data_IF_693762185128
#
_entry.id   IF_693762185128
#
_cell.length_a   1.000
_cell.length_b   1.000
_cell.length_c   1.000
_cell.angle_alpha   90.00
_cell.angle_beta   90.00
_cell.angle_gamma   90.00
#
_symmetry.space_group_name_H-M   'P 1'
#
loop_
_entity.id
_entity.type
_entity.pdbx_description
1 polymer ?
#
# COMPACT_ATOMS: atom_id res chain seq x y z
N UNK A 1 6.04 6.81 -1.05
CA UNK A 1 5.75 6.93 -2.56
C UNK A 1 6.34 8.87 -2.98
N UNK A 2 7.13 9.01 -3.82
CA UNK A 2 7.51 10.27 -4.60
C UNK A 2 7.51 10.51 -5.74
N UNK A 3 7.05 11.12 -6.30
CA UNK A 3 6.95 11.77 -7.99
C UNK A 3 7.86 13.18 -8.12
N UNK A 4 9.10 12.51 -8.54
CA UNK A 4 10.06 13.85 -8.61
C UNK A 4 11.46 12.63 -9.16
N UNK A 5 12.41 14.02 -9.78
CA UNK A 5 13.63 13.26 -10.00
C UNK A 5 14.57 12.27 -9.37
N UNK A 6 15.47 11.34 -9.69
CA UNK A 6 16.01 10.38 -8.87
C UNK A 6 16.67 11.79 -7.76
N UNK A 7 17.46 12.43 -8.37
CA UNK A 7 18.29 13.45 -7.52
C UNK A 7 18.11 14.35 -6.55
N UNK A 8 16.13 14.64 -6.60
CA UNK A 8 15.31 15.33 -6.28
C UNK A 8 15.11 14.27 -4.73
N UNK A 9 14.67 13.19 -4.90
CA UNK A 9 14.35 11.99 -3.99
C UNK A 9 15.56 11.75 -2.88
N UNK A 10 16.67 11.77 -3.52
CA UNK A 10 18.19 11.80 -2.66
C UNK A 10 18.69 12.82 -2.29
N UNK A 11 18.19 13.97 -2.52
CA UNK A 11 18.31 15.34 -1.83
C UNK A 11 17.62 15.25 -0.65
N UNK A 12 16.09 15.03 -0.82
CA UNK A 12 15.27 14.98 -0.25
C UNK A 12 15.63 13.69 1.19
N UNK A 13 16.30 12.65 1.09
CA UNK A 13 16.33 11.74 1.82
C UNK A 13 17.16 11.89 2.55
N UNK A 14 18.26 12.34 1.89
CA UNK A 14 19.92 13.09 2.98
C UNK A 14 19.14 14.08 3.47
N UNK A 15 18.22 14.72 3.66
CA UNK A 15 17.71 16.06 4.55
C UNK A 15 17.08 15.16 5.44
N UNK A 16 16.44 14.21 5.45
CA UNK A 16 14.62 13.48 6.14
C UNK A 16 16.21 12.88 7.14
N UNK A 17 17.02 12.34 6.36
CA UNK A 17 17.89 10.94 7.65
C UNK A 17 18.80 11.84 8.23
N UNK A 18 19.45 13.02 7.96
CA UNK A 18 20.16 13.62 8.99
C UNK A 18 18.69 14.76 10.13
N UNK A 19 17.60 14.81 9.90
CA UNK A 19 16.67 15.41 10.46
C UNK A 19 16.15 14.11 11.84
N UNK A 20 15.91 13.29 11.12
CA UNK A 20 15.36 12.08 11.98
C UNK A 20 16.75 11.21 12.44
N UNK A 21 17.37 11.21 12.16
CA UNK A 21 18.77 10.60 12.86
C UNK A 21 19.46 11.44 14.12
N UNK A 22 18.61 12.88 14.39
CA UNK A 22 18.85 13.84 15.78
C UNK A 22 17.69 12.94 16.76
N UNK A 23 16.34 12.60 16.44
CA UNK A 23 15.99 12.02 17.17
C UNK A 23 15.65 10.41 18.11
N UNK A 24 16.80 10.27 16.81
CA UNK A 24 16.54 8.40 16.64
C UNK A 24 17.64 8.13 15.84
N UNK A 25 19.14 8.02 16.78
CA UNK A 25 20.31 7.32 16.14
C UNK A 25 20.03 6.39 15.33
N UNK A 26 19.41 5.51 15.67
CA UNK A 26 18.92 3.72 14.59
C UNK A 26 18.71 4.51 13.60
N UNK A 27 18.08 5.49 13.15
CA UNK A 27 17.93 5.89 11.71
C UNK A 27 19.00 6.79 10.76
N UNK A 28 19.87 6.43 11.10
CA UNK A 28 21.04 7.00 11.00
C UNK A 28 22.02 5.93 9.98
N UNK A 29 21.61 5.02 10.45
CA UNK A 29 22.11 3.64 9.45
C UNK A 29 20.65 2.98 8.50
N UNK A 30 19.95 3.69 8.17
CA UNK A 30 18.81 3.29 7.25
C UNK A 30 19.54 3.74 6.09
N UNK A 31 19.31 2.80 5.06
CA UNK A 31 19.91 2.62 3.40
C UNK A 31 18.52 2.60 2.16
N UNK A 32 18.57 4.00 1.62
CA UNK A 32 17.71 4.15 0.66
C UNK A 32 17.51 3.24 -0.33
N UNK A 33 16.37 2.52 -0.53
CA UNK A 33 16.38 1.98 -2.12
C UNK A 33 15.35 2.25 -2.60
N UNK A 34 15.87 3.00 -4.37
CA UNK A 34 14.63 3.14 -4.94
C UNK A 34 14.48 2.09 -6.33
N UNK A 35 13.44 2.54 -6.70
CA UNK A 35 12.66 1.61 -7.90
C UNK A 35 11.45 2.46 -8.46
N UNK A 36 11.69 2.35 -9.22
CA UNK A 36 10.87 3.19 -10.56
C UNK A 36 9.31 2.57 -10.61
N UNK A 37 8.34 2.96 -10.65
CA UNK A 37 7.13 2.12 -10.76
C UNK A 37 6.52 2.77 -12.41
N UNK A 38 6.68 1.49 -12.99
CA UNK A 38 6.58 1.53 -14.55
C UNK A 38 5.27 1.33 -14.88
N UNK A 39 4.14 0.63 -13.98
CA UNK A 39 2.86 -0.15 -14.53
C UNK A 39 2.16 0.64 -13.68
N UNK A 40 0.79 1.31 -14.12
CA UNK A 40 -0.28 0.70 -13.47
C UNK A 40 -0.66 -0.02 -12.47
N UNK A 41 -0.74 -1.27 -11.85
CA UNK A 41 -0.90 -2.07 -11.14
C UNK A 41 -0.13 -2.17 -9.69
N UNK A 42 1.05 -2.02 -9.90
CA UNK A 42 2.24 -1.36 -9.07
C UNK A 42 1.92 -0.37 -8.27
N UNK A 43 1.86 0.76 -9.25
CA UNK A 43 1.56 2.25 -8.61
C UNK A 43 0.40 1.61 -7.41
N UNK A 44 -1.09 1.00 -7.73
CA UNK A 44 -2.13 1.20 -6.79
C UNK A 44 -1.46 -0.11 -5.39
N UNK A 45 -0.83 -1.02 -5.81
CA UNK A 45 -0.15 -1.91 -5.12
C UNK A 45 0.44 -1.16 -4.06
N UNK A 46 1.31 -0.05 -4.00
CA UNK A 46 2.14 0.74 -3.21
C UNK A 46 1.35 1.81 -2.43
N UNK A 47 0.31 2.10 -3.10
CA UNK A 47 -0.87 3.12 -2.76
C UNK A 47 -1.58 2.41 -1.30
N UNK A 48 -2.00 0.96 -2.02
CA UNK A 48 -2.36 0.20 -0.84
C UNK A 48 -1.66 -0.15 0.27
N UNK A 49 -0.28 -0.57 -0.12
CA UNK A 49 0.84 -0.93 0.59
C UNK A 49 0.53 0.03 1.92
N UNK A 50 1.29 1.59 1.09
CA UNK A 50 1.30 2.71 2.04
C UNK A 50 0.64 2.90 2.89
N UNK A 51 -0.90 3.03 2.87
CA UNK A 51 -2.23 2.80 3.48
C UNK A 51 -2.28 2.43 4.35
N UNK A 52 -1.99 0.51 4.62
CA UNK A 52 -2.03 0.02 5.38
C UNK A 52 -0.83 0.17 6.36
N UNK A 53 0.16 0.24 5.89
CA UNK A 53 1.56 0.77 6.93
C UNK A 53 0.74 1.22 8.50
N UNK A 54 -0.01 2.39 8.03
CA UNK A 54 -0.50 2.65 9.43
C UNK A 54 -1.18 1.62 10.37
N UNK A 55 -1.74 0.64 10.03
CA UNK A 55 -2.14 -0.72 10.97
C UNK A 55 -1.21 -2.01 11.35
N UNK A 56 -0.29 -1.43 10.61
CA UNK A 56 1.14 -2.83 9.97
C UNK A 56 1.84 -2.26 11.44
N UNK A 57 2.09 -0.52 11.68
CA UNK A 57 2.48 -0.33 12.45
C UNK A 57 2.28 0.16 14.25
N UNK A 58 0.77 0.70 14.14
CA UNK A 58 0.00 0.27 15.08
C UNK A 58 -1.27 -0.17 14.99
N UNK A 59 -1.68 -1.30 15.49
CA UNK A 59 -2.69 -2.38 14.96
C UNK A 59 -4.09 -1.49 15.95
N UNK A 60 -3.52 -0.33 17.01
CA UNK A 60 -5.31 0.12 17.37
C UNK A 60 -5.68 1.11 16.29
N UNK A 61 -5.16 1.46 14.83
CA UNK A 61 -5.51 2.20 14.40
C UNK A 61 -6.39 1.58 13.28
N UNK A 62 -7.49 1.71 12.25
CA UNK A 62 -7.76 0.83 10.93
C UNK A 62 -6.72 1.87 9.86
N UNK A 63 -6.64 1.08 8.85
CA UNK A 63 -5.97 2.26 7.44
C UNK A 63 -6.70 3.66 7.34
N UNK A 64 -7.63 3.82 7.93
CA UNK A 64 -8.66 4.40 7.39
C UNK A 64 -8.73 5.54 9.08
N UNK A 65 -8.72 5.42 9.73
CA UNK A 65 -8.29 6.00 11.19
C UNK A 65 -6.66 6.27 11.97
N UNK A 66 -5.98 5.81 10.81
CA UNK A 66 -4.56 6.35 10.83
C UNK A 66 -4.53 8.43 10.66
N UNK A 67 -3.82 8.87 11.47
CA UNK A 67 -3.58 10.21 11.66
C UNK A 67 -2.50 11.00 10.36
N UNK A 68 -1.77 9.95 10.07
CA UNK A 68 -0.64 10.37 9.25
C UNK A 68 -0.56 9.85 7.75
N UNK A 69 -1.57 8.93 8.20
CA UNK A 69 -1.64 8.38 6.52
C UNK A 69 -2.40 9.36 5.79
N UNK A 70 -2.84 8.62 4.56
CA UNK A 70 -3.96 9.07 3.27
C UNK A 70 -5.20 7.72 2.99
N UNK A 71 -5.46 7.32 3.91
CA UNK A 71 -6.15 6.63 3.82
C UNK A 71 -7.09 6.69 4.28
N UNK A 72 -7.71 7.93 4.56
CA UNK A 72 -8.74 8.03 4.94
C UNK A 72 -9.36 8.98 4.26
N UNK A 73 -8.29 9.60 3.72
CA UNK A 73 -8.65 10.55 2.47
C UNK A 73 -9.06 9.88 0.98
N UNK A 74 -9.02 8.81 0.56
CA UNK A 74 -9.48 8.26 -0.29
C UNK A 74 -11.34 8.25 -0.71
N UNK A 75 -11.58 8.41 -1.72
CA UNK A 75 -13.12 8.39 -1.77
C UNK A 75 -14.09 8.99 -0.42
N UNK A 76 -13.89 10.00 0.20
CA UNK A 76 -14.07 10.51 1.13
C UNK A 76 -14.08 12.16 0.84
N UNK A 77 -15.32 13.32 2.01
CA UNK A 77 -14.79 14.42 1.48
C UNK A 77 -13.50 15.00 2.48
N UNK A 78 -12.62 15.88 1.78
CA UNK A 78 -11.59 16.96 2.73
C UNK A 78 -12.63 17.26 3.53
N UNK A 79 -12.11 16.86 4.52
CA UNK A 79 -12.40 17.61 6.55
C UNK A 79 -12.43 19.11 6.56
N UNK A 80 -13.62 19.72 7.26
CA UNK A 80 -13.19 20.84 7.24
C UNK A 80 -12.11 21.16 8.38
N UNK A 81 -11.79 22.29 7.75
CA UNK A 81 -10.51 22.92 8.80
C UNK A 81 -9.89 24.32 8.61
N UNK A 82 -8.86 24.68 9.52
CA UNK A 82 -8.69 26.05 9.53
C UNK A 82 -7.20 26.55 8.29
N UNK A 83 -7.16 27.40 7.44
CA UNK A 83 -6.19 27.33 6.85
C UNK A 83 -4.73 27.63 7.67
N UNK A 84 -3.99 27.67 6.93
CA UNK A 84 -2.21 28.06 7.89
C UNK A 84 -2.58 29.31 7.79
N UNK A 85 -3.15 30.13 6.30
CA UNK A 85 -2.58 31.79 6.99
C UNK A 85 -3.79 32.27 8.12
N UNK A 86 -4.48 31.59 8.40
CA UNK A 86 -5.65 31.86 9.48
C UNK A 86 -5.46 32.03 10.54
N UNK A 87 -4.24 30.96 11.03
CA UNK A 87 -3.76 30.66 11.90
C UNK A 87 -2.35 31.89 12.78
N UNK A 88 -2.82 32.38 14.11
CA UNK A 88 -2.02 32.56 15.03
C UNK A 88 -0.46 32.13 15.00
N UNK A 89 0.20 33.00 14.99
CA UNK A 89 1.72 32.69 15.15
C UNK A 89 1.99 31.29 16.27
N UNK A 90 1.40 31.83 17.49
CA UNK A 90 2.15 31.11 18.63
C UNK A 90 1.07 29.42 18.43
N UNK A 91 -0.41 29.65 17.92
CA UNK A 91 -0.53 28.28 17.43
C UNK A 91 -0.19 27.68 16.32
N UNK A 92 0.39 28.27 15.06
CA UNK A 92 1.03 27.26 14.38
C UNK A 92 2.85 26.65 15.12
N UNK A 93 3.04 27.59 16.15
CA UNK A 93 4.40 27.03 16.74
C UNK A 93 4.01 25.83 17.35
N UNK A 94 3.06 26.01 17.99
CA UNK A 94 2.65 24.66 19.00
C UNK A 94 2.18 23.62 18.15
N UNK A 95 1.79 24.00 17.02
CA UNK A 95 0.95 22.49 16.63
C UNK A 95 2.38 21.87 15.24
N UNK A 96 3.18 22.77 15.03
CA UNK A 96 4.28 22.18 14.06
C UNK A 96 5.88 21.97 15.13
N UNK A 97 5.64 22.33 16.29
CA UNK A 97 6.47 22.04 17.26
C UNK A 97 7.87 22.74 16.69
N UNK A 98 8.17 23.85 15.82
CA UNK A 98 9.02 24.18 15.21
C UNK A 98 9.37 25.81 15.25
N UNK A 99 10.69 26.38 15.53
CA UNK A 99 10.78 27.81 15.82
C UNK A 99 10.16 28.52 14.50
N UNK A 100 10.52 27.80 13.47
CA UNK A 100 10.17 28.07 11.92
C UNK A 100 8.85 27.57 11.74
N UNK A 101 7.48 28.54 12.02
CA UNK A 101 6.47 27.48 11.37
C UNK A 101 5.60 27.78 9.84
N UNK A 102 6.66 27.75 8.52
CA UNK A 102 6.62 28.64 7.50
C UNK A 102 5.98 26.94 6.96
N UNK A 103 4.58 27.47 6.16
CA UNK A 103 4.54 26.54 5.62
C UNK A 103 3.81 26.90 4.49
N UNK A 104 3.31 25.98 3.32
CA UNK A 104 1.96 27.19 2.30
C UNK A 104 0.98 27.75 2.82
N UNK A 105 0.42 29.52 2.53
CA UNK A 105 -0.68 30.02 3.18
C UNK A 105 -1.98 28.76 2.85
N UNK A 106 -1.98 28.25 2.35
CA UNK A 106 -2.87 27.14 1.55
C UNK A 106 -3.40 26.32 2.20
N UNK A 107 -2.37 25.71 2.99
CA UNK A 107 -2.42 24.35 3.67
C UNK A 107 -3.60 24.22 4.72
N UNK A 108 -4.30 23.13 4.73
CA UNK A 108 -5.46 23.35 6.32
C UNK A 108 -4.84 22.11 7.01
N UNK A 109 -5.10 22.53 8.50
CA UNK A 109 -4.92 21.93 9.66
C UNK A 109 -6.52 21.62 10.12
N UNK A 110 -6.24 20.41 10.85
CA UNK A 110 -7.57 19.34 10.94
C UNK A 110 -6.86 18.70 12.68
N UNK A 111 -7.63 19.15 12.81
CA UNK A 111 -7.75 17.94 14.48
C UNK A 111 -5.58 18.31 14.94
N UNK A 112 -5.11 19.66 14.82
CA UNK A 112 -3.84 20.12 14.86
C UNK A 112 -3.00 19.03 14.01
N UNK A 113 -3.62 18.86 13.20
CA UNK A 113 -2.32 17.77 12.13
C UNK A 113 -2.70 18.95 10.67
N UNK A 114 -1.67 18.76 10.07
CA UNK A 114 -1.72 19.14 8.37
C UNK A 114 -2.44 18.38 7.91
N UNK A 115 -3.55 18.57 6.64
CA UNK A 115 -4.36 17.83 6.41
C UNK A 115 -3.50 17.17 4.91
N UNK A 116 -3.64 15.91 4.86
CA UNK A 116 -3.09 15.31 3.39
C UNK A 116 -3.21 15.85 2.36
N UNK A 117 -4.63 15.91 2.28
CA UNK A 117 -4.87 17.02 1.23
C UNK A 117 -4.07 18.16 0.67
N UNK A 118 -3.43 18.87 1.71
CA UNK A 118 -2.49 19.78 1.17
C UNK A 118 -1.49 19.20 0.84
N UNK A 119 -1.26 18.29 0.96
CA UNK A 119 0.81 18.05 0.79
C UNK A 119 0.70 16.50 -0.57
N UNK A 120 -0.70 15.81 -0.01
CA UNK A 120 -0.48 14.70 -1.10
C UNK A 120 -1.42 15.13 -2.52
N UNK A 121 -0.95 14.16 -3.52
CA UNK A 121 -1.73 13.97 -4.63
C UNK A 121 -3.11 13.24 -4.49
N UNK A 122 -3.82 13.25 -3.68
CA UNK A 122 -5.09 12.27 -3.37
C UNK A 122 -6.25 12.15 -4.43
N UNK A 123 -6.66 13.48 -5.05
CA UNK A 123 -7.28 13.46 -6.29
C UNK A 123 -6.62 12.41 -7.28
N UNK A 124 -5.45 12.08 -7.86
CA UNK A 124 -4.17 11.38 -8.54
C UNK A 124 -3.97 9.31 -7.98
N UNK A 125 -4.11 9.95 -6.54
CA UNK A 125 -3.79 8.63 -5.88
C UNK A 125 -5.52 7.66 -6.22
N UNK A 126 -6.77 8.81 -6.01
CA UNK A 126 -7.78 7.76 -6.10
C UNK A 126 -8.19 7.56 -7.83
N UNK A 127 -8.05 7.92 -8.57
CA UNK A 127 -8.05 8.27 -10.08
C UNK A 127 -7.11 6.75 -10.53
N UNK A 128 -6.64 6.04 -9.42
CA UNK A 128 -5.61 4.79 -10.16
C UNK A 128 -6.89 3.74 -9.80
N UNK A 129 -8.25 3.92 -9.11
CA UNK A 129 -8.87 2.86 -8.50
C UNK A 129 -10.16 3.20 -9.55
N UNK A 130 -10.74 2.39 -9.97
CA UNK A 130 -12.61 2.02 -10.46
C UNK A 130 -13.62 3.33 -9.51
N UNK A 131 -13.01 2.59 -8.77
CA UNK A 131 -14.25 3.30 -7.60
C UNK A 131 -13.55 2.78 -6.16
N UNK A 132 -15.05 3.62 -5.51
CA UNK A 132 -14.65 3.51 -3.99
C UNK A 132 -14.82 1.96 -2.93
N UNK A 133 -15.52 1.07 -3.71
CA UNK A 133 -15.54 -0.21 -3.65
C UNK A 133 -13.98 -1.33 -4.02
N UNK A 134 -13.85 -1.04 -5.03
CA UNK A 134 -12.20 -1.11 -5.68
C UNK A 134 -11.34 -1.15 -4.70
N UNK A 135 -10.73 0.56 -4.01
CA UNK A 135 -10.21 0.56 -3.51
C UNK A 135 -9.89 -0.14 -2.08
N UNK A 136 -11.46 -0.25 -0.96
CA UNK A 136 -11.58 -0.69 -0.17
C UNK A 136 -11.61 -2.20 -0.67
N UNK A 137 -11.74 -2.42 -1.27
CA UNK A 137 -11.50 -4.42 -1.42
C UNK A 137 -10.14 -4.37 -1.04
N UNK A 138 -9.50 -3.78 -2.40
CA UNK A 138 -7.91 -4.14 -2.33
C UNK A 138 -7.27 -3.83 -1.11
N UNK A 139 -7.46 -2.76 -0.03
CA UNK A 139 -7.01 -2.52 1.13
C UNK A 139 -7.65 -3.62 2.33
N UNK A 140 -8.51 -4.00 2.49
CA UNK A 140 -9.30 -4.84 3.08
C UNK A 140 -8.50 -6.23 2.91
N UNK A 141 -7.93 -6.62 1.55
CA UNK A 141 -7.20 -7.87 1.41
C UNK A 141 -5.76 -7.42 1.64
N UNK A 142 -5.36 -6.54 1.83
CA UNK A 142 -4.15 -5.92 1.80
C UNK A 142 -3.93 -5.76 3.74
N UNK A 143 -4.78 -5.70 4.19
CA UNK A 143 -5.05 -6.35 5.80
C UNK A 143 -5.01 -7.74 6.03
N UNK A 144 -6.03 -8.23 5.82
CA UNK A 144 -6.22 -9.93 5.46
C UNK A 144 -4.79 -10.44 5.34
N UNK A 145 -4.26 -10.17 4.18
CA UNK A 145 -3.10 -11.10 3.48
C UNK A 145 -1.67 -10.48 4.91
N UNK A 146 -1.63 -9.62 5.39
CA UNK A 146 -0.80 -9.41 5.98
C UNK A 146 -0.44 -10.21 7.16
N UNK A 147 -1.68 -10.45 7.70
CA UNK A 147 -1.52 -11.21 8.91
C UNK A 147 -0.68 -13.20 8.25
N UNK A 148 -1.27 -13.38 7.17
CA UNK A 148 -0.66 -14.83 6.35
C UNK A 148 0.92 -14.39 6.50
N UNK A 149 1.31 -13.22 5.66
CA UNK A 149 2.79 -12.55 5.07
C UNK A 149 3.88 -11.91 5.94
N UNK A 150 3.18 -11.10 6.92
CA UNK A 150 4.02 -10.77 8.01
C UNK A 150 5.34 -11.24 7.81
N UNK A 151 5.73 -11.64 7.83
CA UNK A 151 7.14 -12.50 7.93
C UNK A 151 8.22 -12.71 6.51
N UNK A 152 7.36 -12.09 5.49
CA UNK A 152 7.97 -12.04 4.03
C UNK A 152 7.18 -11.02 3.14
N UNK A 153 7.20 -10.05 3.49
CA UNK A 153 6.91 -8.50 2.91
C UNK A 153 8.15 -7.80 2.15
N UNK A 154 8.65 -8.50 1.06
CA UNK A 154 9.05 -7.85 -0.01
C UNK A 154 8.15 -7.71 -0.88
N UNK A 155 8.18 -6.72 -1.59
CA UNK A 155 7.42 -6.15 -2.63
C UNK A 155 6.72 -6.99 -3.47
N UNK A 156 6.06 -7.85 -3.52
CA UNK A 156 5.05 -8.39 -4.37
C UNK A 156 3.97 -7.67 -4.33
N UNK A 157 3.35 -8.06 -5.61
CA UNK A 157 2.28 -7.06 -6.54
C UNK A 157 1.06 -7.76 -6.01
N UNK A 158 0.36 -6.89 -5.93
CA UNK A 158 -1.37 -7.82 -4.93
C UNK A 158 -2.02 -7.25 -5.91
N UNK A 159 -2.27 -8.46 -7.02
CA UNK A 159 -3.13 -8.37 -8.24
C UNK A 159 -4.73 -8.71 -7.53
N UNK A 160 -5.66 -7.84 -8.21
CA UNK A 160 -6.97 -8.30 -8.30
C UNK A 160 -7.28 -9.92 -8.19
N UNK A 161 -8.67 -10.57 -8.04
CA UNK A 161 -8.79 -11.34 -9.02
C UNK A 161 -8.85 -11.54 -10.47
N UNK A 162 -9.21 -10.40 -11.23
CA UNK A 162 -9.54 -10.48 -12.44
C UNK A 162 -8.06 -9.55 -12.94
N UNK A 163 -7.11 -9.27 -12.49
CA UNK A 163 -6.06 -9.25 -12.77
C UNK A 163 -4.90 -10.35 -12.62
N UNK A 164 -5.42 -11.05 -11.52
CA UNK A 164 -4.65 -12.11 -11.06
C UNK A 164 -5.76 -13.62 -12.18
N UNK A 165 -6.28 -13.35 -13.09
CA UNK A 165 -7.05 -14.36 -13.90
C UNK A 165 -6.55 -14.04 -15.15
N UNK A 166 -5.96 -12.61 -15.90
CA UNK A 166 -5.48 -12.44 -16.67
C UNK A 166 -4.16 -13.05 -16.56
N UNK A 167 -3.32 -13.01 -15.62
CA UNK A 167 -1.88 -13.61 -15.50
C UNK A 167 -2.18 -14.77 -15.98
N UNK A 168 -3.18 -15.50 -14.54
CA UNK A 168 -3.44 -17.30 -15.28
C UNK A 168 -3.19 -17.86 -15.91
N UNK A 169 -4.33 -16.55 -17.51
CA UNK A 169 -5.11 -16.91 -18.83
C UNK A 169 -3.30 -17.13 -19.54
N UNK A 170 -2.46 -15.86 -19.48
CA UNK A 170 -1.03 -16.27 -19.89
C UNK A 170 -0.34 -17.91 -19.58
N UNK A 171 -0.47 -17.81 -18.33
CA UNK A 171 0.63 -18.99 -17.69
C UNK A 171 -0.37 -20.08 -18.08
N UNK A 172 -1.64 -20.45 -18.43
CA UNK A 172 -2.18 -21.65 -18.95
C UNK A 172 -1.33 -21.74 -20.74
N UNK A 173 -1.68 -20.85 -21.27
CA UNK A 173 -0.79 -20.72 -22.30
C UNK A 173 0.00 -21.20 -22.51
N UNK A 174 0.81 -20.72 -21.61
CA UNK A 174 2.61 -20.46 -21.64
C UNK A 174 3.26 -21.94 -21.12
N UNK A 175 2.94 -22.43 -20.14
CA UNK A 175 3.53 -23.46 -18.85
C UNK A 175 2.56 -24.66 -19.55
N UNK A 176 1.55 -24.86 -19.58
CA UNK A 176 0.51 -26.40 -19.67
C UNK A 176 -0.22 -26.00 -20.93
N UNK A 177 0.01 -25.13 -22.00
CA UNK A 177 -0.45 -25.49 -23.57
C UNK A 177 -1.95 -25.75 -23.82
N UNK A 178 -3.01 -25.37 -22.38
CA UNK A 178 -4.36 -25.59 -22.55
C UNK A 178 -5.19 -23.73 -22.17
N UNK A 179 -6.03 -23.71 -22.85
CA UNK A 179 -6.75 -22.44 -22.91
C UNK A 179 -7.54 -22.34 -22.01
N UNK A 180 -8.19 -23.06 -20.83
CA UNK A 180 -9.34 -22.91 -19.66
C UNK A 180 -8.30 -23.54 -18.47
N UNK A 181 -9.05 -23.10 -17.42
CA UNK A 181 -8.52 -23.94 -15.85
C UNK A 181 -9.56 -25.10 -15.44
N UNK A 182 -10.28 -25.40 -16.35
CA UNK A 182 -11.16 -26.40 -16.26
C UNK A 182 -10.23 -27.85 -16.93
N UNK A 183 -9.39 -27.51 -17.82
CA UNK A 183 -8.43 -28.24 -18.86
C UNK A 183 -7.51 -28.96 -17.82
N UNK A 184 -7.15 -27.74 -17.05
CA UNK A 184 -6.24 -28.57 -16.11
C UNK A 184 -6.51 -29.47 -15.49
N UNK A 185 -5.25 -30.67 -15.06
CA UNK A 185 -5.19 -31.70 -13.92
C UNK A 185 -5.13 -31.15 -12.42
N UNK A 186 -5.78 -31.45 -11.63
CA UNK A 186 -5.60 -31.45 -10.39
C UNK A 186 -4.18 -31.10 -9.46
N UNK A 187 -2.71 -31.87 -10.28
CA UNK A 187 -1.49 -31.71 -10.29
C UNK A 187 -0.93 -30.18 -10.46
N UNK A 188 -1.54 -30.11 -12.15
CA UNK A 188 -1.32 -28.27 -12.75
C UNK A 188 -2.12 -27.89 -11.71
N UNK A 189 -3.52 -27.87 -11.35
CA UNK A 189 -3.52 -26.69 -10.58
C UNK A 189 -2.88 -26.72 -9.33
N UNK A 190 -2.38 -27.45 -8.22
CA UNK A 190 -2.00 -27.48 -7.28
C UNK A 190 -0.29 -26.62 -7.91
N UNK A 191 0.06 -26.97 -8.26
CA UNK A 191 1.40 -26.17 -9.41
C UNK A 191 1.68 -25.15 -9.98
N UNK A 192 0.54 -24.62 -10.07
CA UNK A 192 -0.48 -23.31 -10.46
C UNK A 192 -0.60 -22.29 -9.23
N UNK A 193 -1.23 -23.09 -8.25
CA UNK A 193 -1.42 -22.41 -6.94
C UNK A 193 0.29 -22.07 -6.38
N UNK A 194 1.12 -22.88 -6.44
CA UNK A 194 2.14 -22.59 -5.47
C UNK A 194 2.73 -21.53 -6.43
N UNK A 195 2.74 -20.99 -7.81
CA UNK A 195 3.23 -20.50 -8.52
C UNK A 195 2.72 -18.93 -8.34
N UNK A 196 0.85 -19.09 -8.03
CA UNK A 196 0.58 -17.91 -7.34
C UNK A 196 0.37 -17.39 -6.22
N UNK A 197 1.08 -18.12 -5.22
CA UNK A 197 1.54 -17.85 -4.01
C UNK A 197 2.79 -17.42 -4.06
N UNK A 198 3.92 -18.05 -4.56
CA UNK A 198 5.23 -17.55 -4.65
C UNK A 198 5.44 -16.13 -5.33
N UNK A 199 4.82 -16.03 -6.57
CA UNK A 199 5.18 -15.40 -7.87
C UNK A 199 4.88 -14.38 -7.49
N UNK A 200 3.51 -14.25 -7.31
CA UNK A 200 2.43 -12.92 -7.60
C UNK A 200 1.72 -12.73 -6.31
N UNK A 201 2.31 -13.46 -4.77
CA UNK A 201 2.19 -13.10 -3.23
C UNK A 201 0.58 -13.24 -3.16
N UNK A 202 -0.21 -14.84 -3.70
CA UNK A 202 -1.84 -14.12 -3.81
C UNK A 202 -2.05 -15.18 -2.25
N UNK A 203 -3.21 -14.87 -1.98
CA UNK A 203 -3.63 -15.47 -0.61
C UNK A 203 -4.44 -16.25 -0.88
N UNK A 204 -4.20 -17.55 0.12
CA UNK A 204 -4.42 -18.91 0.61
C UNK A 204 -6.24 -18.38 -0.08
N UNK A 205 -6.67 -17.82 0.39
CA UNK A 205 -8.36 -17.60 0.22
C UNK A 205 -8.55 -16.59 -1.92
N UNK A 206 -7.58 -16.04 -1.73
CA UNK A 206 -7.68 -15.48 -3.84
C UNK A 206 -7.44 -16.80 -3.94
N UNK A 207 -6.53 -17.91 -4.22
CA UNK A 207 -6.09 -18.97 -4.84
C UNK A 207 -7.52 -20.04 -4.83
N UNK A 208 -8.15 -20.14 -3.77
CA UNK A 208 -9.11 -20.87 -3.78
C UNK A 208 -10.03 -20.47 -4.75
N UNK A 209 -10.26 -19.18 -4.70
CA UNK A 209 -11.78 -18.68 -5.38
C UNK A 209 -11.06 -18.45 -6.78
N UNK A 210 -9.91 -18.56 -7.45
CA UNK A 210 -9.87 -18.49 -8.64
C UNK A 210 -9.10 -19.63 -9.12
N UNK A 211 -9.05 -20.55 -8.43
CA UNK A 211 -8.52 -21.41 -8.49
C UNK A 211 -9.48 -23.18 -8.83
N UNK A 212 -10.62 -22.50 -7.88
CA UNK A 212 -11.46 -23.43 -7.35
C UNK A 212 -11.10 -24.22 -6.77
N UNK A 213 -10.21 -24.11 -5.93
CA UNK A 213 -9.90 -25.33 -5.13
C UNK A 213 -10.25 -25.43 -3.66
N UNK A 214 -10.26 -26.85 -3.32
CA UNK A 214 -10.91 -26.56 -1.52
C UNK A 214 -9.88 -26.28 -0.46
N UNK A 215 -10.41 -25.81 0.42
CA UNK A 215 -9.82 -25.25 1.73
C UNK A 215 -8.78 -26.06 1.88
N UNK A 216 -9.25 -27.80 2.20
CA UNK A 216 -7.78 -28.71 2.25
C UNK A 216 -6.75 -28.54 1.85
N UNK A 217 -7.14 -28.42 0.07
CA UNK A 217 -5.71 -28.42 -0.72
C UNK A 217 -5.44 -27.46 -0.74
N UNK A 218 -5.78 -26.24 -0.25
CA UNK A 218 -4.83 -24.64 0.00
C UNK A 218 -4.06 -24.72 1.31
N UNK A 219 -4.71 -25.32 2.36
CA UNK A 219 -4.12 -25.70 4.03
C UNK A 219 -2.73 -26.56 3.85
N UNK A 220 -2.95 -27.62 3.22
CA UNK A 220 -2.15 -28.57 2.77
C UNK A 220 -1.12 -28.12 1.80
N UNK A 221 -0.95 -27.17 0.93
CA UNK A 221 -0.08 -26.27 0.27
C UNK A 221 0.46 -25.04 1.20
N UNK A 222 -0.13 -24.36 1.90
CA UNK A 222 0.28 -23.12 2.43
C UNK A 222 0.31 -23.05 3.92
N UNK A 223 0.09 -24.29 5.11
CA UNK A 223 -0.15 -24.31 6.10
C UNK A 223 -0.20 -23.17 6.55
N UNK A 224 -0.86 -22.70 7.61
CA UNK A 224 -0.30 -21.23 8.57
C UNK A 224 -0.04 -21.89 9.63
N UNK A 225 1.65 -21.05 9.68
CA UNK A 225 2.09 -21.09 10.76
C UNK A 225 1.86 -20.56 12.37
N UNK A 226 1.47 -21.86 12.69
CA UNK A 226 0.45 -21.78 14.22
C UNK A 226 1.87 -21.11 15.30
#
# INVERSE_FOLDING_TARGET
MLSAEESEILEFWNYCRRRIGRFFPSAKGIDLSLRQIEVLSSLRNCIIYTNRNGYVADPSYTPFSYPWGTGRCYFLDAPSGVKFSEMKFDDRRRILRSRFPGLPNDWVIVNDYVSPFSYCAVKFGMAMFRDAHHYFAMLSKGVESYSEFAAELDDGEFLTDAELFTQIMKCLKQSYGVTALRDLTRPQKLDLAKKLHYDFRSSNGQIRRVLALSQYDVDALFPLSS
#
